data_IF_831345959914
#
_entry.id   IF_831345959914
#
_cell.length_a   1.000
_cell.length_b   1.000
_cell.length_c   1.000
_cell.angle_alpha   90.00
_cell.angle_beta   90.00
_cell.angle_gamma   90.00
#
_symmetry.space_group_name_H-M   'P 1'
#
loop_
_entity.id
_entity.type
_entity.pdbx_description
1 polymer ?
#
# COMPACT_ATOMS: atom_id res chain seq x y z
N UNK A 1 -10.80 -1.77 -5.00
CA UNK A 1 -10.75 -0.76 -4.60
C UNK A 1 -12.04 -0.03 -3.89
N UNK A 2 -12.42 0.50 -2.93
CA UNK A 2 -13.07 0.39 -1.57
C UNK A 2 -13.04 1.64 -0.50
N UNK A 3 -13.61 2.97 -1.03
CA UNK A 3 -13.77 3.71 0.32
C UNK A 3 -14.65 3.48 0.88
N UNK A 4 -14.75 4.15 2.12
CA UNK A 4 -15.95 4.20 2.82
C UNK A 4 -15.83 5.39 3.88
N UNK A 5 -16.81 6.06 3.75
CA UNK A 5 -16.64 7.74 4.70
C UNK A 5 -17.59 7.22 6.00
N UNK A 6 -17.29 7.79 7.14
CA UNK A 6 -18.25 7.84 8.49
C UNK A 6 -18.29 9.33 8.68
N UNK A 7 -18.55 10.16 9.17
CA UNK A 7 -18.99 11.17 9.74
C UNK A 7 -18.16 12.58 8.97
N UNK A 8 -17.83 12.13 7.70
CA UNK A 8 -16.81 13.14 7.00
C UNK A 8 -15.76 12.29 6.57
N UNK A 9 -15.02 11.48 7.20
CA UNK A 9 -13.71 10.39 7.25
C UNK A 9 -13.69 9.69 6.46
N UNK A 10 -12.50 9.05 5.73
CA UNK A 10 -12.97 7.93 4.82
C UNK A 10 -11.91 7.40 5.24
N UNK A 11 -11.94 5.97 4.91
CA UNK A 11 -10.79 4.61 4.59
C UNK A 11 -10.17 4.58 3.38
N UNK A 12 -9.32 3.71 3.13
CA UNK A 12 -9.56 3.41 1.15
C UNK A 12 -8.93 1.98 1.89
N UNK A 13 -9.34 0.84 0.83
CA UNK A 13 -9.12 -0.60 1.02
C UNK A 13 -8.87 -1.10 -0.57
N UNK A 14 -8.16 -2.02 -0.89
CA UNK A 14 -8.15 -2.73 -2.11
C UNK A 14 -7.61 -4.15 -1.72
N UNK A 15 -8.69 -4.56 -2.27
CA UNK A 15 -7.95 -6.46 -2.15
C UNK A 15 -8.14 -6.98 -3.95
N UNK A 16 -7.30 -7.95 -4.42
CA UNK A 16 -7.49 -8.29 -5.58
C UNK A 16 -8.12 -9.25 -5.45
N UNK A 17 -9.12 -9.63 -6.55
CA UNK A 17 -9.91 -10.77 -6.81
C UNK A 17 -9.28 -11.46 -8.43
N UNK A 18 -9.21 -12.52 -8.31
CA UNK A 18 -8.75 -13.60 -9.67
C UNK A 18 -9.53 -14.53 -9.69
N UNK A 19 -9.70 -14.33 -11.40
CA UNK A 19 -10.66 -15.24 -12.40
C UNK A 19 -10.39 -16.17 -12.63
N UNK A 20 -10.49 -17.04 -12.18
CA UNK A 20 -10.08 -18.66 -12.67
C UNK A 20 -9.79 -19.80 -12.04
N UNK A 21 -9.84 -20.97 -12.44
CA UNK A 21 -9.61 -21.89 -11.06
C UNK A 21 -8.37 -22.56 -10.87
N UNK A 22 -7.27 -21.78 -11.07
CA UNK A 22 -5.87 -21.64 -10.52
C UNK A 22 -5.31 -20.59 -11.05
N UNK A 23 -4.75 -19.88 -9.97
CA UNK A 23 -3.61 -18.83 -9.67
C UNK A 23 -2.18 -19.03 -10.16
N UNK A 24 -2.00 -18.13 -10.79
CA UNK A 24 -0.67 -18.94 -11.45
C UNK A 24 0.52 -18.33 -9.80
N UNK A 25 1.08 -19.22 -9.93
CA UNK A 25 2.02 -19.23 -8.93
C UNK A 25 3.19 -17.66 -8.53
N UNK A 26 3.82 -17.23 -9.92
CA UNK A 26 4.13 -15.80 -9.98
C UNK A 26 3.30 -14.67 -9.34
N UNK A 27 2.15 -14.81 -9.76
CA UNK A 27 1.56 -13.79 -9.48
C UNK A 27 0.82 -13.59 -7.41
N UNK A 28 0.54 -14.98 -7.40
CA UNK A 28 0.61 -15.44 -5.91
C UNK A 28 2.12 -14.79 -5.11
N UNK A 29 3.33 -15.07 -5.62
CA UNK A 29 4.22 -14.39 -5.18
C UNK A 29 4.65 -12.69 -4.91
N UNK A 30 3.85 -12.11 -5.90
CA UNK A 30 3.87 -10.70 -6.08
C UNK A 30 3.01 -10.50 -5.38
N UNK A 31 1.82 -10.80 -5.35
CA UNK A 31 0.96 -10.54 -4.35
C UNK A 31 0.96 -10.50 -2.58
N UNK A 32 2.32 -11.82 -2.22
CA UNK A 32 2.89 -11.81 -1.12
C UNK A 32 3.51 -11.05 -0.59
N UNK A 33 4.49 -10.54 -2.01
CA UNK A 33 5.22 -9.27 -1.80
C UNK A 33 4.96 -8.15 -1.67
N UNK A 34 3.87 -7.94 -2.00
CA UNK A 34 2.98 -6.77 -1.58
C UNK A 34 2.71 -6.53 -0.21
N UNK A 35 2.10 -7.60 0.29
CA UNK A 35 1.50 -7.53 1.29
C UNK A 35 3.14 -7.34 2.49
N UNK A 36 3.88 -7.96 1.84
CA UNK A 36 5.46 -8.13 2.85
C UNK A 36 5.89 -6.47 3.05
N UNK A 37 5.79 -5.88 1.66
CA UNK A 37 5.75 -4.30 1.35
C UNK A 37 5.22 -3.43 2.58
N UNK A 38 3.72 -3.88 2.38
CA UNK A 38 2.73 -3.17 3.02
C UNK A 38 3.17 -3.23 4.78
N UNK A 39 3.48 -4.40 5.05
CA UNK A 39 3.89 -4.70 6.92
C UNK A 39 4.74 -4.14 7.15
N UNK A 40 6.22 -3.71 6.36
CA UNK A 40 7.37 -3.27 6.75
C UNK A 40 7.18 -2.02 6.70
N UNK A 41 6.62 -1.06 5.49
CA UNK A 41 5.77 0.21 5.89
C UNK A 41 5.13 0.79 6.78
N UNK A 42 3.86 -0.24 7.26
CA UNK A 42 3.13 0.24 8.35
C UNK A 42 4.01 -0.06 9.77
N UNK A 43 4.87 -1.16 9.77
CA UNK A 43 6.10 -0.97 11.12
C UNK A 43 7.05 0.23 11.42
N UNK A 44 6.78 1.00 10.23
CA UNK A 44 7.62 2.25 10.28
C UNK A 44 6.69 3.59 10.38
N UNK A 45 5.29 3.18 10.88
CA UNK A 45 4.64 4.53 10.82
C UNK A 45 4.67 4.64 12.15
N UNK A 46 5.24 5.56 12.42
CA UNK A 46 5.22 6.23 14.44
C UNK A 46 5.99 7.78 14.22
N UNK A 47 5.45 8.23 14.99
CA UNK A 47 5.30 9.43 15.94
C UNK A 47 6.96 9.93 15.40
N UNK A 48 7.22 11.68 14.36
CA UNK A 48 8.59 11.45 14.14
C UNK A 48 9.57 11.11 13.02
N UNK A 49 8.40 9.42 12.85
CA UNK A 49 9.07 8.88 11.40
C UNK A 49 9.03 9.88 9.75
N UNK A 50 9.64 9.71 9.30
CA UNK A 50 10.17 10.66 8.15
C UNK A 50 9.10 9.78 7.00
N UNK A 51 8.04 10.44 5.78
CA UNK A 51 7.44 9.24 4.82
C UNK A 51 8.40 9.70 3.88
N UNK A 52 9.75 10.39 3.53
CA UNK A 52 10.58 9.88 2.55
C UNK A 52 11.81 8.70 3.00
N UNK A 53 11.85 8.85 4.22
CA UNK A 53 12.88 7.46 4.18
C UNK A 53 12.33 6.41 4.67
N UNK A 54 10.68 6.40 5.21
CA UNK A 54 10.29 5.25 4.72
C UNK A 54 9.90 5.02 2.77
N UNK A 55 9.57 5.67 2.77
CA UNK A 55 9.61 5.58 0.87
C UNK A 55 11.05 4.89 0.35
N UNK A 56 12.15 6.08 0.75
CA UNK A 56 13.28 5.36 0.30
C UNK A 56 14.11 4.21 0.81
N UNK A 57 13.59 3.86 2.02
CA UNK A 57 13.83 2.49 2.62
C UNK A 57 13.33 1.41 2.30
N UNK A 58 11.84 1.35 1.56
CA UNK A 58 11.41 0.26 1.31
C UNK A 58 11.61 0.36 -0.79
N UNK A 59 12.05 0.91 -1.26
CA UNK A 59 12.49 1.33 -2.52
C UNK A 59 13.81 0.34 -2.71
N UNK A 60 14.69 0.72 -1.56
CA UNK A 60 15.89 0.16 -1.81
C UNK A 60 16.27 -1.60 -0.97
N UNK A 61 14.98 -2.02 -0.39
CA UNK A 61 14.88 -2.97 -0.05
C UNK A 61 14.32 -4.28 -1.34
N UNK A 62 13.75 -3.66 -2.04
CA UNK A 62 13.54 -4.34 -3.61
C UNK A 62 14.50 -4.32 -4.87
N UNK A 63 14.33 -5.69 -5.40
CA UNK A 63 15.47 -6.14 -6.37
C UNK A 63 14.67 -5.32 -7.86
N UNK A 64 15.94 -4.88 -8.90
CA UNK A 64 15.43 -4.43 -9.98
C UNK A 64 14.22 -5.04 -11.14
N UNK A 65 13.99 -6.71 -10.40
CA UNK A 65 12.70 -7.14 -11.47
C UNK A 65 11.70 -7.13 -10.47
N UNK A 66 11.37 -6.76 -9.40
CA UNK A 66 9.86 -6.62 -8.50
C UNK A 66 10.36 -4.52 -9.03
N UNK A 67 10.57 -3.98 -9.03
CA UNK A 67 10.94 -2.46 -9.05
C UNK A 67 10.24 -2.31 -10.40
N UNK A 68 10.48 -3.54 -11.65
CA UNK A 68 10.09 -3.36 -13.19
C UNK A 68 8.00 -3.40 -13.20
N UNK A 69 7.39 -2.28 -13.11
CA UNK A 69 6.15 -2.25 -12.79
C UNK A 69 5.66 -2.25 -11.56
N UNK A 70 6.41 -2.26 -10.31
CA UNK A 70 6.33 -1.92 -9.46
C UNK A 70 5.74 -0.60 -9.55
N UNK A 71 4.00 0.20 -8.81
CA UNK A 71 3.47 0.96 -8.02
C UNK A 71 3.07 1.65 -9.41
N UNK A 72 2.31 0.36 -10.55
CA UNK A 72 1.57 0.86 -11.88
C UNK A 72 2.76 0.23 -13.03
N UNK A 73 1.90 0.08 -14.30
CA UNK A 73 1.66 -0.45 -15.31
C UNK A 73 2.04 0.64 -16.38
N UNK A 74 3.17 0.42 -17.15
CA UNK A 74 3.56 1.32 -17.94
C UNK A 74 3.55 3.01 -17.51
N UNK A 75 2.74 3.64 -18.56
CA UNK A 75 2.92 5.29 -17.86
C UNK A 75 1.88 5.51 -16.57
N UNK A 76 1.90 4.48 -16.40
CA UNK A 76 0.39 4.49 -15.05
C UNK A 76 1.18 4.48 -13.72
N UNK A 77 2.61 4.55 -13.89
CA UNK A 77 3.06 4.55 -12.24
C UNK A 77 2.68 5.53 -11.45
N UNK A 78 2.43 5.40 -10.14
CA UNK A 78 2.89 6.81 -9.23
C UNK A 78 4.04 6.63 -8.60
N UNK A 79 4.52 7.29 -8.12
CA UNK A 79 5.64 7.86 -7.54
C UNK A 79 5.63 7.75 -5.83
N UNK A 80 4.42 6.90 -5.40
CA UNK A 80 4.70 7.10 -3.78
C UNK A 80 4.02 5.46 -3.42
N UNK A 81 4.23 4.78 -2.38
CA UNK A 81 3.51 3.77 -1.84
C UNK A 81 2.19 4.19 -0.52
N UNK A 82 1.95 5.16 -0.10
CA UNK A 82 0.92 5.10 0.34
C UNK A 82 0.59 6.76 0.53
N UNK A 83 -0.27 7.64 1.28
CA UNK A 83 -1.07 8.47 1.50
C UNK A 83 -1.53 8.73 2.25
N UNK A 84 -1.42 9.73 2.64
CA UNK A 84 -2.57 10.48 3.91
C UNK A 84 -4.21 10.21 3.73
N UNK A 85 -5.20 9.46 4.49
CA UNK A 85 -6.53 9.46 4.45
C UNK A 85 -6.97 10.49 5.69
N UNK A 86 -8.42 11.11 5.11
CA UNK A 86 -8.50 12.05 6.26
C UNK A 86 -10.02 12.79 5.81
N UNK A 87 -10.58 13.46 5.72
CA UNK A 87 -11.73 13.87 5.14
C UNK A 87 -11.67 13.71 3.47
N UNK A 88 -10.50 13.84 3.11
CA UNK A 88 -10.38 13.34 1.55
C UNK A 88 -10.14 12.09 1.50
N UNK A 89 -10.26 11.42 0.46
CA UNK A 89 -9.72 9.97 0.04
C UNK A 89 -7.84 10.35 -0.03
N UNK A 90 -7.48 11.28 -0.83
CA UNK A 90 -6.20 11.33 -0.75
C UNK A 90 -5.66 12.14 -0.37
N UNK A 91 -4.92 12.61 0.83
CA UNK A 91 -4.15 13.74 1.08
C UNK A 91 -2.84 13.88 1.43
N UNK A 92 -2.38 15.00 1.27
CA UNK A 92 -0.91 15.11 2.31
C UNK A 92 -0.89 14.88 3.61
N UNK A 93 0.60 14.54 4.34
CA UNK A 93 1.70 13.77 3.26
C UNK A 93 1.55 12.47 2.46
N UNK A 94 1.89 11.98 1.80
CA UNK A 94 2.58 10.66 0.97
C UNK A 94 3.84 10.52 1.09
N UNK A 95 3.56 8.84 1.35
CA UNK A 95 4.95 8.10 1.27
C UNK A 95 5.93 7.78 0.38
N UNK A 96 6.65 9.30 0.39
CA UNK A 96 7.11 9.55 -1.12
C UNK A 96 8.75 10.64 -1.14
N UNK A 97 9.16 10.15 -2.37
CA UNK A 97 10.35 11.38 -1.79
C UNK A 97 9.65 13.08 -1.64
N UNK A 98 10.60 13.68 -0.84
CA UNK A 98 10.12 15.00 -1.09
C UNK A 98 9.17 15.85 0.10
N UNK A 99 8.33 14.19 1.08
CA UNK A 99 7.73 14.58 1.94
C UNK A 99 8.87 14.68 3.52
N UNK A 100 9.29 15.55 3.71
CA UNK A 100 9.85 15.41 4.84
C UNK A 100 10.08 15.97 6.53
N UNK A 101 8.35 16.19 6.39
CA UNK A 101 7.29 16.54 7.43
C UNK A 101 7.52 15.05 8.39
N UNK A 102 7.69 15.10 10.15
CA UNK A 102 7.93 14.09 10.69
C UNK A 102 6.17 13.74 11.23
N UNK A 103 6.11 12.09 10.82
CA UNK A 103 4.61 11.81 11.17
C UNK A 103 4.01 11.92 12.60
N UNK A 104 2.95 12.56 12.31
CA UNK A 104 2.50 12.23 14.09
C UNK A 104 1.35 11.17 14.55
N UNK A 105 0.86 11.36 15.74
CA UNK A 105 0.63 10.22 16.25
C UNK A 105 -1.09 10.50 16.11
N UNK A 106 -1.92 9.69 15.44
CA UNK A 106 -3.11 9.55 14.95
C UNK A 106 -3.32 9.63 13.24
N UNK A 107 -2.12 10.34 12.91
CA UNK A 107 -2.47 10.47 11.45
C UNK A 107 -2.91 9.12 10.83
N UNK A 108 -3.93 8.87 10.24
CA UNK A 108 -4.07 7.88 8.91
C UNK A 108 -3.33 7.96 7.34
N UNK A 109 -2.97 6.63 7.38
CA UNK A 109 -2.22 6.32 5.85
C UNK A 109 -2.94 5.06 5.28
N UNK A 110 -3.16 5.26 4.04
CA UNK A 110 -3.51 4.16 3.15
C UNK A 110 -2.14 3.73 2.62
N UNK A 111 -1.55 2.60 2.57
CA UNK A 111 -0.81 1.69 1.97
C UNK A 111 -1.06 0.81 0.91
N UNK A 112 -0.56 1.62 -0.04
CA UNK A 112 -1.13 0.71 -1.71
C UNK A 112 -0.34 0.01 -2.19
N UNK A 113 0.89 -1.11 -1.63
CA UNK A 113 2.02 -1.41 -2.55
C UNK A 113 1.07 -2.48 -3.60
N UNK A 114 1.23 -2.18 -5.11
CA UNK A 114 1.04 -2.90 -5.93
C UNK A 114 1.96 -3.27 -7.61
N UNK A 115 1.42 -4.43 -7.91
CA UNK A 115 2.32 -5.23 -8.73
C UNK A 115 1.74 -5.43 -9.91
N UNK A 116 2.05 -4.61 -11.25
CA UNK A 116 2.05 -4.90 -12.60
C UNK A 116 2.76 -6.29 -12.98
N UNK A 117 1.64 -7.12 -13.78
CA UNK A 117 1.85 -8.12 -14.01
C UNK A 117 1.65 -8.36 -15.61
N UNK A 118 2.36 -8.80 -16.86
CA UNK A 118 2.46 -8.79 -17.89
C UNK A 118 1.22 -9.50 -18.64
N UNK A 119 0.41 -9.13 -19.53
CA UNK A 119 -0.51 -10.04 -19.67
C UNK A 119 -1.84 -10.81 -18.77
N UNK A 120 -1.81 -10.01 -17.49
CA UNK A 120 -2.53 -10.49 -16.16
C UNK A 120 -3.50 -9.52 -15.64
N UNK A 121 -2.42 -8.15 -15.14
CA UNK A 121 -3.39 -6.79 -14.75
C UNK A 121 -2.17 -6.57 -13.34
N UNK A 122 -3.08 -5.92 -12.56
CA UNK A 122 -2.37 -5.71 -10.90
C UNK A 122 -2.55 -6.48 -9.95
N UNK A 123 -1.71 -7.37 -9.21
CA UNK A 123 -1.84 -7.39 -7.54
C UNK A 123 -1.63 -6.42 -6.84
N UNK A 124 -1.66 -6.48 -5.86
CA UNK A 124 -1.45 -5.94 -4.43
C UNK A 124 -2.98 -5.70 -3.52
N UNK A 125 -2.55 -4.78 -2.20
CA UNK A 125 -3.40 -4.79 -1.39
C UNK A 125 -3.01 -2.98 -1.03
N UNK A 126 -4.56 -3.02 -0.06
CA UNK A 126 -4.28 -1.62 0.29
C UNK A 126 -5.17 -1.57 1.48
N UNK A 127 -4.79 -1.27 2.27
CA UNK A 127 -5.12 -0.91 4.11
C UNK A 127 -4.64 0.30 4.81
N UNK A 128 -5.72 0.97 5.59
CA UNK A 128 -6.22 2.39 6.23
C UNK A 128 -5.01 1.77 7.60
N UNK A 129 -4.03 2.51 8.27
CA UNK A 129 -3.88 1.94 9.19
C UNK A 129 -3.49 3.84 9.78
N UNK A 130 -3.50 3.78 11.10
CA UNK A 130 -3.88 4.73 12.27
C UNK A 130 -1.79 4.66 12.50
N UNK A 131 -1.64 5.72 12.47
CA UNK A 131 -0.07 6.06 13.04
C UNK A 131 0.29 5.93 14.63
N UNK A 132 0.86 4.77 15.10
CA UNK A 132 0.37 4.60 16.70
C UNK A 132 1.97 4.54 17.22
N UNK A 133 2.37 4.51 18.54
CA UNK A 133 3.40 4.94 19.19
C UNK A 133 4.82 3.50 18.82
N UNK A 134 3.97 2.43 18.18
CA UNK A 134 4.23 1.15 18.42
C UNK A 134 4.55 0.40 16.75
N UNK A 135 3.97 1.33 15.86
CA UNK A 135 3.79 1.47 14.33
C UNK A 135 2.25 1.71 13.67
N UNK A 136 1.87 1.35 12.20
CA UNK A 136 0.98 1.48 11.58
C UNK A 136 -0.18 0.65 12.52
N UNK A 137 -1.34 0.58 12.76
CA UNK A 137 -2.37 0.13 13.45
C UNK A 137 -3.27 -0.42 12.09
N UNK A 138 -3.60 -1.56 11.26
CA UNK A 138 -4.19 -1.81 10.47
C UNK A 138 -5.68 -1.87 10.89
N UNK A 139 -6.68 -0.40 10.63
CA UNK A 139 -8.43 -0.04 10.68
C UNK A 139 -9.17 -0.63 9.35
N UNK A 140 -8.47 -1.28 8.86
CA UNK A 140 -9.44 -1.56 7.22
C UNK A 140 -9.46 -3.65 8.08
N UNK A 141 -9.37 -4.12 8.22
CA UNK A 141 -8.78 -5.56 8.61
C UNK A 141 -8.05 -5.78 8.00
N UNK A 142 -8.44 -7.69 7.64
CA UNK A 142 -6.71 -7.85 7.25
C UNK A 142 -6.89 -8.57 5.94
N UNK A 143 -5.62 -8.94 5.32
CA UNK A 143 -5.07 -9.21 4.20
C UNK A 143 -5.91 -10.62 3.99
N UNK A 144 -7.47 -10.67 2.87
CA UNK A 144 -7.17 -11.95 2.69
C UNK A 144 -6.96 -12.83 1.34
N UNK A 145 -5.24 -12.10 0.97
CA UNK A 145 -4.98 -12.77 0.16
C UNK A 145 -5.15 -12.54 -1.33
N UNK A 146 -5.03 -13.15 -2.52
CA UNK A 146 -5.81 -13.31 -3.47
C UNK A 146 -6.66 -14.47 -3.46
N UNK A 147 -7.81 -13.51 -4.15
CA UNK A 147 -9.41 -14.10 -3.83
C UNK A 147 -9.65 -14.99 -5.07
N UNK A 148 -9.68 -16.21 -5.33
CA UNK A 148 -10.39 -16.94 -6.79
C UNK A 148 -11.81 -16.43 -6.36
N UNK A 149 -11.88 -16.26 -7.91
CA UNK A 149 -13.37 -16.41 -8.40
C UNK A 149 -13.52 -17.17 -9.90
N UNK A 150 -14.88 -18.12 -9.85
CA UNK A 150 -14.83 -19.01 -10.81
C UNK A 150 -16.60 -18.32 -11.68
#
# INVERSE_FOLDING_TARGET
DIGCGVEGYNTDKTTTYMFGSSLPQYAIDAHNKCVEIQNEAASMLKPGAIPSEIYTTIMNSLDSEFLQNFMGFGNRKVKFIGHAVGLLIDETPVIAEGFDEPLQEGMLFALEPKKGIENIGMVGIENTFIVTAKGGECITGDNPGLIPVF
#
